data_IF_935881255559
#
_entry.id   IF_935881255559
#
_cell.length_a   1.000
_cell.length_b   1.000
_cell.length_c   1.000
_cell.angle_alpha   90.00
_cell.angle_beta   90.00
_cell.angle_gamma   90.00
#
_symmetry.space_group_name_H-M   'P 1'
#
loop_
_entity.id
_entity.type
_entity.pdbx_description
1 polymer ?
#
# COMPACT_ATOMS: atom_id res chain seq x y z
N UNK A 1 -70.69 48.99 31.04
CA UNK A 1 -70.18 47.66 30.20
C UNK A 1 -69.62 48.81 29.28
N UNK A 2 -68.33 48.47 29.52
CA UNK A 2 -66.89 48.86 28.78
C UNK A 2 -66.20 47.82 28.02
N UNK A 3 -66.45 47.43 27.02
CA UNK A 3 -65.58 46.73 26.47
C UNK A 3 -63.80 47.21 26.15
N UNK A 4 -62.68 46.72 26.48
CA UNK A 4 -61.56 47.20 26.27
C UNK A 4 -61.19 45.96 24.99
N UNK A 5 -61.19 46.44 23.87
CA UNK A 5 -60.67 45.54 22.82
C UNK A 5 -59.03 45.94 22.78
N UNK A 6 -58.49 45.27 23.49
CA UNK A 6 -56.52 45.03 23.55
C UNK A 6 -56.39 44.68 22.33
N UNK A 7 -55.71 46.00 21.59
CA UNK A 7 -55.35 45.99 20.20
C UNK A 7 -53.43 45.06 20.83
N UNK A 8 -53.45 44.29 19.50
CA UNK A 8 -51.87 43.78 19.88
C UNK A 8 -51.60 44.38 18.90
N UNK A 9 -50.25 45.45 19.27
CA UNK A 9 -49.66 46.46 18.32
C UNK A 9 -48.24 44.99 18.28
N UNK A 10 -48.07 44.75 17.42
CA UNK A 10 -47.05 43.87 16.41
C UNK A 10 -45.92 44.67 16.50
N UNK A 11 -44.76 44.39 17.15
CA UNK A 11 -43.41 45.04 17.08
C UNK A 11 -42.60 44.66 15.76
N UNK A 12 -42.55 45.40 14.92
CA UNK A 12 -41.92 45.01 13.65
C UNK A 12 -40.43 44.66 13.65
N UNK A 13 -39.77 45.60 14.88
CA UNK A 13 -38.37 45.40 15.14
C UNK A 13 -38.50 43.32 15.58
N UNK A 14 -39.32 43.23 16.63
CA UNK A 14 -39.51 41.79 17.17
C UNK A 14 -39.90 41.06 16.06
N UNK A 15 -40.85 41.33 15.07
CA UNK A 15 -41.12 40.16 13.68
C UNK A 15 -39.63 40.26 13.18
N UNK A 16 -39.03 41.26 12.63
CA UNK A 16 -38.29 41.14 12.01
C UNK A 16 -37.40 39.92 12.93
N UNK A 17 -36.83 40.54 13.78
CA UNK A 17 -35.45 39.77 15.04
C UNK A 17 -35.82 38.10 14.96
N UNK A 18 -36.94 38.01 15.11
CA UNK A 18 -37.53 36.72 14.80
C UNK A 18 -37.72 36.00 13.67
N UNK A 19 -37.86 36.47 12.85
CA UNK A 19 -37.66 35.92 11.14
C UNK A 19 -36.21 35.79 11.33
N UNK A 20 -35.06 36.81 11.43
CA UNK A 20 -33.91 36.55 11.39
C UNK A 20 -33.10 35.48 12.04
N UNK A 21 -33.60 35.19 13.37
CA UNK A 21 -33.03 33.99 14.44
C UNK A 21 -33.52 32.50 13.74
N UNK A 22 -35.18 32.17 13.29
CA UNK A 22 -35.72 31.48 12.32
C UNK A 22 -34.43 31.56 11.52
N UNK A 23 -34.56 32.07 10.42
CA UNK A 23 -33.16 31.67 9.60
C UNK A 23 -31.95 31.55 9.77
N UNK A 24 -31.36 32.25 10.69
CA UNK A 24 -30.03 31.67 11.08
C UNK A 24 -29.98 30.20 11.43
N UNK A 25 -30.85 29.71 12.79
CA UNK A 25 -31.48 28.50 13.09
C UNK A 25 -31.17 27.26 12.28
N UNK A 26 -32.30 27.40 11.52
CA UNK A 26 -32.54 26.93 10.01
C UNK A 26 -31.14 26.73 9.31
N UNK A 27 -30.70 27.86 8.99
CA UNK A 27 -29.14 27.62 8.13
C UNK A 27 -28.08 27.14 8.84
N UNK A 28 -28.53 27.13 10.18
CA UNK A 28 -27.34 26.19 11.16
C UNK A 28 -28.13 24.69 11.29
N UNK A 29 -28.85 24.33 11.28
CA UNK A 29 -29.53 23.15 11.14
C UNK A 29 -29.11 22.43 9.72
N UNK A 30 -29.57 22.96 8.83
CA UNK A 30 -28.80 22.79 6.95
C UNK A 30 -27.27 22.55 7.12
N UNK A 31 -26.91 23.52 8.14
CA UNK A 31 -25.29 23.88 7.96
C UNK A 31 -24.98 22.10 8.82
N UNK A 32 -25.16 21.87 9.81
CA UNK A 32 -25.09 20.37 10.97
C UNK A 32 -25.41 19.25 9.68
N UNK A 33 -26.30 19.32 9.38
CA UNK A 33 -26.72 18.20 8.28
C UNK A 33 -25.65 18.03 7.24
N UNK A 34 -25.28 19.16 6.57
CA UNK A 34 -23.98 18.74 5.85
C UNK A 34 -22.88 18.56 6.33
N UNK A 35 -23.07 19.09 7.41
CA UNK A 35 -21.30 18.83 8.17
C UNK A 35 -21.73 17.28 9.07
N UNK A 36 -21.59 16.20 8.01
CA UNK A 36 -21.48 15.15 8.26
C UNK A 36 -20.01 14.12 8.63
N UNK A 37 -19.83 14.28 9.17
CA UNK A 37 -18.72 13.61 9.98
C UNK A 37 -18.46 12.20 9.60
N UNK A 38 -19.36 11.52 9.44
CA UNK A 38 -19.22 9.84 9.16
C UNK A 38 -19.63 9.61 7.56
N UNK A 39 -17.97 10.19 6.92
CA UNK A 39 -17.39 9.11 5.88
C UNK A 39 -16.10 9.60 6.02
N UNK A 40 -15.61 9.95 7.05
CA UNK A 40 -13.95 10.06 7.04
C UNK A 40 -13.42 9.05 8.06
N UNK A 41 -13.86 7.80 8.43
CA UNK A 41 -13.50 7.03 9.64
C UNK A 41 -12.86 6.07 8.39
N UNK A 42 -11.66 5.81 8.69
CA UNK A 42 -10.98 4.76 7.83
C UNK A 42 -10.78 4.31 6.90
N UNK A 43 -11.01 5.05 5.77
CA UNK A 43 -10.45 5.42 4.57
C UNK A 43 -9.44 5.82 4.08
N UNK A 44 -7.78 5.18 4.49
CA UNK A 44 -6.98 5.71 4.20
C UNK A 44 -7.05 4.87 2.78
N UNK A 45 -7.55 5.51 1.92
CA UNK A 45 -7.40 5.09 0.18
C UNK A 45 -5.68 5.03 -0.09
N UNK A 46 -4.97 3.90 0.74
CA UNK A 46 -4.04 3.31 0.19
C UNK A 46 -3.76 3.37 -1.27
N UNK A 47 -3.57 4.39 -1.24
CA UNK A 47 -3.12 4.73 -3.31
C UNK A 47 -1.93 3.98 -3.55
N UNK A 48 -2.45 3.00 -4.49
CA UNK A 48 -1.36 1.70 -4.75
C UNK A 48 -1.08 2.05 -6.31
N UNK A 49 0.04 2.67 -6.67
CA UNK A 49 0.51 3.10 -8.30
C UNK A 49 0.90 1.36 -8.86
N UNK A 50 1.92 0.75 -8.08
CA UNK A 50 1.92 -0.40 -8.37
C UNK A 50 2.47 -1.57 -7.26
N UNK A 51 2.27 -2.86 -7.18
CA UNK A 51 2.44 -3.88 -6.39
C UNK A 51 3.46 -4.83 -7.11
N UNK A 52 5.08 -4.90 -5.61
CA UNK A 52 5.91 -5.78 -6.29
C UNK A 52 5.54 -6.91 -5.20
N UNK A 53 5.54 -8.16 -6.01
CA UNK A 53 5.77 -9.55 -5.02
C UNK A 53 6.50 -10.68 -5.62
N UNK A 54 6.89 -11.37 -4.67
CA UNK A 54 7.62 -12.43 -4.78
C UNK A 54 7.00 -13.51 -3.97
N UNK A 55 6.83 -14.68 -4.68
CA UNK A 55 6.58 -16.25 -4.20
C UNK A 55 7.02 -17.27 -4.46
N UNK A 56 6.87 -18.11 -3.60
CA UNK A 56 8.20 -19.34 -4.10
C UNK A 56 6.86 -20.12 -3.67
N UNK A 57 7.43 -21.75 -3.25
CA UNK A 57 6.34 -22.81 -3.40
C UNK A 57 6.31 -23.28 -1.53
N UNK A 58 5.34 -23.66 -1.44
CA UNK A 58 4.45 -23.15 -0.05
C UNK A 58 5.55 -24.53 1.32
N UNK A 59 5.96 -25.16 0.08
CA UNK A 59 6.22 -26.56 0.77
C UNK A 59 7.64 -26.14 1.70
N UNK A 60 8.03 -24.67 0.79
CA UNK A 60 9.63 -24.47 1.22
C UNK A 60 9.68 -23.87 2.45
N UNK A 61 10.39 -24.29 3.54
CA UNK A 61 10.84 -23.43 4.72
C UNK A 61 11.88 -21.96 4.17
N UNK A 62 12.34 -22.41 2.97
CA UNK A 62 13.46 -20.97 2.81
C UNK A 62 12.84 -19.60 2.49
N UNK A 63 14.59 -18.44 3.29
CA UNK A 63 13.10 -17.37 3.43
C UNK A 63 13.76 -16.66 2.57
N UNK A 64 12.65 -15.90 1.55
CA UNK A 64 13.41 -14.76 0.44
C UNK A 64 13.34 -13.72 0.90
N UNK A 65 13.85 -12.75 0.77
CA UNK A 65 13.38 -11.39 1.22
C UNK A 65 13.28 -10.40 0.13
N UNK A 66 12.58 -9.59 -0.28
CA UNK A 66 12.15 -8.23 -1.32
C UNK A 66 12.78 -7.26 -1.15
N UNK A 67 13.36 -6.94 -2.00
CA UNK A 67 14.59 -5.31 -1.83
C UNK A 67 14.10 -4.58 -2.80
N UNK A 68 13.61 -3.42 -2.50
CA UNK A 68 12.89 -2.24 -3.21
C UNK A 68 13.47 -1.11 -3.07
N UNK A 69 14.85 -0.64 -4.33
CA UNK A 69 14.84 0.76 -4.51
C UNK A 69 14.31 1.85 -4.81
N UNK A 70 13.92 2.79 -4.73
CA UNK A 70 13.31 3.72 -5.47
C UNK A 70 14.23 4.98 -6.10
N UNK A 71 13.72 5.90 -7.18
CA UNK A 71 14.58 6.38 -7.68
C UNK A 71 15.19 7.92 -7.43
N UNK A 72 15.04 8.05 -5.87
CA UNK A 72 15.59 8.88 -4.53
C UNK A 72 16.65 8.27 -4.03
N UNK A 73 16.96 6.64 -4.20
CA UNK A 73 17.47 6.08 -3.20
C UNK A 73 17.45 5.73 -2.21
N UNK A 74 15.78 5.54 -1.93
CA UNK A 74 15.30 5.16 -0.61
C UNK A 74 14.90 3.41 -1.08
N UNK A 75 15.32 2.56 -0.16
CA UNK A 75 15.16 1.15 0.10
C UNK A 75 14.61 0.31 0.78
N UNK A 76 13.13 -0.12 0.56
CA UNK A 76 12.65 -0.85 1.45
C UNK A 76 13.39 -2.51 1.62
N UNK A 77 12.88 -2.80 2.27
CA UNK A 77 13.42 -4.18 2.89
C UNK A 77 12.53 -4.35 4.22
N UNK A 78 12.74 -5.76 5.26
CA UNK A 78 12.70 -6.09 6.56
C UNK A 78 13.17 -5.32 7.25
N UNK A 79 14.27 -4.77 6.93
CA UNK A 79 14.97 -3.77 7.92
C UNK A 79 14.31 -2.56 7.80
N UNK A 80 13.45 -2.38 6.76
CA UNK A 80 12.82 -0.40 6.58
C UNK A 80 11.66 -0.63 6.19
N UNK A 81 10.51 -1.49 6.69
CA UNK A 81 9.57 -1.30 6.10
C UNK A 81 8.64 -0.20 5.60
N UNK A 82 8.79 1.42 5.86
CA UNK A 82 8.45 2.50 4.92
C UNK A 82 9.92 2.93 4.78
N UNK A 83 9.68 3.23 2.98
CA UNK A 83 10.65 3.89 2.84
C UNK A 83 10.29 4.87 1.67
N UNK A 84 10.44 6.00 1.99
CA UNK A 84 9.64 6.70 0.60
C UNK A 84 8.38 6.21 0.31
N UNK A 85 8.19 6.35 -1.10
CA UNK A 85 6.74 5.69 -1.20
C UNK A 85 6.69 4.30 -1.41
N UNK A 86 7.77 3.54 -0.74
CA UNK A 86 7.72 1.77 -0.82
C UNK A 86 7.09 1.84 0.60
N UNK A 87 6.66 0.57 0.36
CA UNK A 87 5.99 -0.25 1.68
C UNK A 87 6.41 -1.26 1.79
N UNK A 88 6.59 -2.13 2.50
CA UNK A 88 6.31 -3.66 2.62
C UNK A 88 5.49 -4.27 3.55
N UNK A 89 4.36 -4.27 3.01
CA UNK A 89 3.17 -4.83 3.12
C UNK A 89 2.90 -6.22 4.25
N UNK A 90 4.19 -7.08 3.42
CA UNK A 90 3.92 -8.39 3.61
C UNK A 90 5.20 -9.20 4.02
N UNK A 91 5.88 -9.52 4.54
CA UNK A 91 7.31 -9.75 5.15
C UNK A 91 7.21 -11.18 5.78
N UNK A 92 7.67 -12.43 5.35
CA UNK A 92 7.13 -13.82 5.22
C UNK A 92 8.44 -14.39 5.48
N UNK A 93 8.78 -15.23 6.85
CA UNK A 93 9.70 -15.66 6.38
C UNK A 93 9.94 -17.33 6.18
N UNK A 94 8.70 -17.73 5.36
CA UNK A 94 8.76 -18.99 4.95
C UNK A 94 8.59 -20.51 5.88
N UNK A 95 8.56 -20.06 7.10
CA UNK A 95 8.45 -20.78 8.36
C UNK A 95 7.04 -20.81 8.79
N UNK A 96 6.28 -19.56 8.68
CA UNK A 96 5.27 -19.25 9.67
C UNK A 96 3.90 -19.29 9.00
N UNK A 97 2.84 -20.45 9.41
CA UNK A 97 1.88 -20.32 8.79
C UNK A 97 0.77 -19.52 9.10
N UNK A 98 0.54 -19.02 7.94
CA UNK A 98 -0.66 -17.64 7.89
C UNK A 98 -1.91 -18.07 8.58
N UNK A 99 -2.32 -17.74 9.21
CA UNK A 99 -4.07 -18.08 9.62
C UNK A 99 -4.86 -17.42 8.87
N UNK A 100 -5.86 -17.87 8.06
CA UNK A 100 -6.84 -17.02 7.76
C UNK A 100 -8.17 -17.60 8.30
N UNK A 101 -9.01 -15.98 8.64
CA UNK A 101 -10.41 -16.88 9.44
C UNK A 101 -11.86 -16.59 7.97
N UNK A 102 -12.02 -17.86 7.95
CA UNK A 102 -13.31 -17.94 6.54
C UNK A 102 -14.61 -18.41 7.69
N UNK A 103 -15.52 -17.70 7.38
CA UNK A 103 -16.91 -17.70 8.47
C UNK A 103 -16.59 -17.95 9.70
N UNK A 104 -15.72 -17.60 10.77
CA UNK A 104 -15.05 -17.80 11.86
C UNK A 104 -14.48 -18.95 12.35
N UNK A 105 -13.81 -19.91 11.14
CA UNK A 105 -13.41 -20.87 12.13
C UNK A 105 -11.33 -20.28 11.27
N UNK A 106 -10.51 -20.70 12.36
CA UNK A 106 -9.15 -20.32 11.93
C UNK A 106 -9.05 -21.57 10.56
N UNK A 107 -8.42 -21.11 9.86
CA UNK A 107 -8.07 -22.08 8.47
C UNK A 107 -6.57 -21.75 8.20
N UNK A 108 -5.66 -22.63 8.38
CA UNK A 108 -4.30 -22.50 8.20
C UNK A 108 -4.03 -22.11 6.47
N UNK A 109 -3.36 -21.53 5.83
CA UNK A 109 -3.60 -20.98 4.78
C UNK A 109 -1.76 -20.29 4.44
N UNK A 110 -0.77 -22.17 3.86
CA UNK A 110 0.58 -21.62 3.81
C UNK A 110 0.27 -20.88 2.55
N UNK A 111 1.49 -19.76 2.71
CA UNK A 111 1.26 -18.65 1.48
C UNK A 111 2.76 -18.13 1.60
N UNK A 112 3.39 -18.53 0.72
CA UNK A 112 5.16 -18.42 1.54
C UNK A 112 5.13 -16.64 -0.28
N UNK A 113 4.91 -15.09 0.23
CA UNK A 113 4.86 -14.37 -0.16
C UNK A 113 5.65 -13.01 0.68
N UNK A 114 6.56 -12.32 -0.20
CA UNK A 114 6.54 -11.39 0.39
C UNK A 114 6.16 -9.95 -0.79
N UNK A 115 5.09 -9.50 -0.25
CA UNK A 115 4.80 -7.54 -0.73
C UNK A 115 5.25 -6.71 -0.49
N UNK A 116 5.79 -5.76 -1.76
CA UNK A 116 5.89 -4.37 -1.43
C UNK A 116 4.90 -3.41 -2.42
N UNK A 117 4.18 -2.90 -1.67
CA UNK A 117 4.00 -1.41 -2.20
C UNK A 117 4.19 -0.10 -2.99
N UNK A 118 4.06 0.14 -3.93
CA UNK A 118 4.67 1.24 -4.14
C UNK A 118 3.30 3.02 -4.45
N UNK A 119 3.46 3.38 -3.42
CA UNK A 119 2.05 4.28 -3.12
C UNK A 119 2.27 5.47 -4.15
N UNK A 120 2.97 5.78 -4.73
CA UNK A 120 3.01 7.09 -5.19
C UNK A 120 4.48 6.96 -6.34
N UNK A 121 4.47 7.21 -7.69
CA UNK A 121 4.96 7.55 -8.70
C UNK A 121 6.11 8.73 -8.42
N UNK A 122 7.56 8.21 -9.33
CA UNK A 122 8.49 9.36 -9.09
C UNK A 122 9.32 8.96 -10.19
N UNK A 123 9.16 9.80 -10.69
CA UNK A 123 10.09 9.34 -12.50
C UNK A 123 11.49 9.05 -12.20
N UNK A 124 11.84 7.93 -12.92
CA UNK A 124 13.08 7.59 -12.59
C UNK A 124 13.03 6.13 -12.30
N UNK A 125 14.64 5.51 -12.50
CA UNK A 125 14.53 3.95 -12.24
C UNK A 125 14.32 3.38 -10.83
N UNK A 126 13.61 2.38 -10.59
CA UNK A 126 13.18 1.48 -9.91
C UNK A 126 14.27 0.36 -9.94
N UNK A 127 14.60 -0.35 -8.36
CA UNK A 127 15.55 -1.85 -9.01
C UNK A 127 15.09 -2.51 -8.05
N UNK A 128 14.74 -4.22 -8.81
CA UNK A 128 14.15 -4.94 -7.74
C UNK A 128 15.15 -6.03 -7.34
N UNK A 129 15.30 -6.79 -6.15
CA UNK A 129 16.67 -7.58 -5.84
C UNK A 129 15.34 -8.71 -5.11
N UNK A 130 16.11 -9.76 -5.51
CA UNK A 130 15.43 -10.81 -4.10
C UNK A 130 17.11 -11.31 -3.33
N UNK A 131 16.91 -11.39 -2.57
CA UNK A 131 17.49 -11.82 -1.53
C UNK A 131 17.60 -13.25 -0.95
N UNK A 132 18.35 -14.46 -0.68
CA UNK A 132 18.18 -15.34 -0.60
C UNK A 132 18.83 -15.42 1.28
N UNK A 133 17.76 -14.82 2.36
CA UNK A 133 18.12 -14.40 3.70
C UNK A 133 18.36 -15.85 4.52
N UNK A 134 17.58 -16.84 4.12
CA UNK A 134 17.83 -18.00 4.82
C UNK A 134 17.91 -19.41 3.76
N UNK A 135 18.79 -19.96 3.69
CA UNK A 135 18.49 -21.61 3.04
C UNK A 135 18.70 -22.43 3.73
N UNK A 136 17.31 -22.69 4.11
CA UNK A 136 16.50 -23.75 4.79
C UNK A 136 17.25 -25.37 4.49
N UNK A 137 16.92 -25.71 2.49
CA UNK A 137 16.67 -26.80 1.87
C UNK A 137 18.07 -26.52 1.49
N UNK A 138 18.19 -28.26 0.69
CA UNK A 138 19.65 -27.94 -0.07
C UNK A 138 19.66 -27.89 -1.53
N UNK A 139 18.04 -28.11 -2.15
CA UNK A 139 17.93 -28.14 -3.50
C UNK A 139 17.86 -25.80 -3.84
N UNK A 140 18.00 -25.60 -4.67
CA UNK A 140 17.88 -24.21 -5.25
C UNK A 140 16.54 -24.21 -5.62
N UNK A 141 16.08 -23.30 -4.90
CA UNK A 141 14.02 -22.64 -5.21
C UNK A 141 14.14 -21.31 -6.32
N UNK A 142 12.81 -22.21 -6.96
CA UNK A 142 12.50 -21.27 -8.05
C UNK A 142 11.28 -20.50 -7.14
N UNK A 143 11.79 -18.96 -7.33
CA UNK A 143 10.40 -17.63 -6.96
C UNK A 143 10.18 -17.00 -8.32
N UNK A 144 8.85 -16.70 -8.28
CA UNK A 144 7.90 -16.01 -9.37
C UNK A 144 7.84 -14.70 -9.01
N UNK A 145 8.79 -13.28 -9.31
CA UNK A 145 8.64 -12.12 -9.34
C UNK A 145 7.42 -11.44 -9.88
N UNK A 146 6.24 -10.69 -9.77
CA UNK A 146 5.70 -10.06 -10.49
C UNK A 146 5.18 -8.61 -10.32
N UNK A 147 5.42 -8.03 -10.79
CA UNK A 147 5.16 -6.10 -11.07
C UNK A 147 3.55 -6.42 -11.11
N UNK A 148 2.76 -5.75 -10.69
CA UNK A 148 1.38 -5.21 -10.93
C UNK A 148 0.84 -3.22 -10.75
N UNK A 149 0.13 -3.31 -11.87
CA UNK A 149 0.54 -2.01 -11.71
C UNK A 149 -1.54 -1.93 -11.52
N UNK A 150 -1.55 -0.97 -10.60
CA UNK A 150 -3.30 -1.30 -9.86
C UNK A 150 -4.08 0.17 -10.38
N UNK A 151 -3.03 0.89 -10.84
CA UNK A 151 -4.12 2.48 -11.04
C UNK A 151 -3.90 3.03 -12.59
N UNK A 152 -5.24 2.65 -13.27
CA UNK A 152 -6.57 2.58 -13.25
C UNK A 152 -7.06 1.20 -12.86
N UNK A 153 -6.50 0.26 -13.31
CA UNK A 153 -6.98 -0.94 -13.23
C UNK A 153 -5.78 -2.30 -13.14
N UNK A 154 -5.74 -3.54 -12.24
CA UNK A 154 -5.36 -4.31 -12.46
C UNK A 154 -4.35 -4.86 -13.63
N UNK A 155 -3.00 -4.52 -13.96
CA UNK A 155 -2.61 -5.32 -14.64
C UNK A 155 -0.76 -5.52 -14.52
N UNK A 156 -0.74 -7.10 -14.74
CA UNK A 156 0.83 -7.52 -14.36
C UNK A 156 2.00 -6.85 -16.05
N UNK A 157 2.63 -5.77 -15.66
CA UNK A 157 3.39 -5.33 -16.10
C UNK A 157 4.43 -5.91 -16.66
N UNK A 158 5.36 -7.00 -15.41
CA UNK A 158 6.04 -7.72 -15.39
C UNK A 158 6.05 -9.20 -15.04
N UNK A 159 6.67 -10.10 -15.34
CA UNK A 159 6.65 -11.65 -14.82
C UNK A 159 8.15 -12.33 -15.02
N UNK A 160 8.52 -12.88 -14.21
CA UNK A 160 9.93 -13.35 -13.85
C UNK A 160 9.76 -14.53 -13.18
N UNK A 161 10.39 -15.74 -13.42
CA UNK A 161 10.91 -16.56 -12.83
C UNK A 161 12.73 -16.65 -12.61
N UNK A 162 12.52 -16.91 -11.62
CA UNK A 162 14.31 -17.06 -10.70
C UNK A 162 14.97 -17.98 -10.04
N UNK A 163 15.78 -18.54 -10.13
CA UNK A 163 16.48 -19.69 -9.30
C UNK A 163 17.49 -19.08 -8.40
N UNK A 164 17.30 -19.18 -7.18
CA UNK A 164 18.17 -18.84 -6.18
C UNK A 164 18.59 -20.05 -5.97
N UNK A 165 20.16 -20.06 -6.00
CA UNK A 165 20.53 -21.46 -5.04
C UNK A 165 21.81 -21.08 -3.74
N UNK A 166 21.74 -20.25 -3.32
CA UNK A 166 23.17 -19.61 -2.62
C UNK A 166 22.73 -18.93 -1.53
N UNK A 167 23.02 -19.67 -0.35
CA UNK A 167 22.47 -18.42 0.86
C UNK A 167 23.05 -17.18 0.59
N UNK A 168 22.81 -15.98 1.24
CA UNK A 168 23.12 -14.75 0.95
C UNK A 168 23.51 -14.31 -0.67
N UNK A 169 22.81 -15.19 -1.62
CA UNK A 169 22.89 -14.75 -2.60
C UNK A 169 21.51 -13.46 -2.91
N UNK A 170 22.51 -12.31 -3.46
CA UNK A 170 21.21 -11.18 -3.81
C UNK A 170 21.63 -11.38 -5.45
N UNK A 171 20.48 -10.64 -5.94
CA UNK A 171 19.97 -11.36 -7.41
C UNK A 171 18.97 -9.84 -7.56
N UNK A 172 19.85 -9.21 -8.65
CA UNK A 172 18.65 -8.22 -9.33
C UNK A 172 17.92 -8.69 -10.03
N UNK A 173 16.29 -8.75 -10.06
CA UNK A 173 15.65 -9.44 -11.34
C UNK A 173 15.07 -8.28 -12.09
N UNK A 174 14.87 -6.91 -11.72
CA UNK A 174 14.73 -6.04 -12.79
C UNK A 174 15.03 -4.67 -12.56
N UNK A 175 15.21 -3.79 -13.37
CA UNK A 175 15.02 -2.29 -12.80
C UNK A 175 14.44 -1.93 -14.28
N UNK A 176 13.82 -0.98 -13.86
CA UNK A 176 12.61 -0.30 -14.85
C UNK A 176 12.19 1.01 -14.58
N UNK A 177 11.92 1.57 -15.65
CA UNK A 177 11.13 3.07 -15.12
C UNK A 177 10.14 3.05 -15.94
N UNK A 178 9.24 3.40 -14.84
CA UNK A 178 7.72 3.73 -15.05
C UNK A 178 7.23 5.09 -15.67
N UNK A 179 5.81 4.73 -16.24
CA UNK A 179 5.33 5.83 -17.13
C UNK A 179 4.62 6.18 -16.64
N UNK A 180 3.97 7.74 -17.65
CA UNK A 180 2.43 8.30 -16.94
C UNK A 180 1.27 7.34 -17.49
N UNK A 181 1.77 6.29 -18.15
CA UNK A 181 0.38 5.93 -18.77
C UNK A 181 0.45 4.37 -18.48
N UNK A 182 1.40 4.18 -17.21
CA UNK A 182 1.57 3.29 -16.18
C UNK A 182 2.09 1.46 -16.90
N UNK A 183 2.87 1.68 -18.15
CA UNK A 183 3.87 0.85 -18.63
C UNK A 183 4.96 1.06 -18.28
N UNK A 184 5.99 -0.27 -17.88
CA UNK A 184 7.19 0.06 -17.62
C UNK A 184 8.42 0.45 -18.71
N UNK A 185 9.42 0.88 -18.83
CA UNK A 185 10.64 0.92 -19.96
C UNK A 185 11.94 0.63 -19.37
N UNK A 186 12.54 1.09 -20.26
CA UNK A 186 14.40 0.60 -19.65
C UNK A 186 14.33 -0.28 -18.94
N UNK A 187 13.60 -1.55 -19.02
CA UNK A 187 13.61 -2.84 -18.43
C UNK A 187 15.08 -3.32 -18.60
N UNK A 188 15.55 -3.84 -17.47
CA UNK A 188 17.22 -4.38 -17.55
C UNK A 188 17.53 -5.10 -16.53
N UNK A 189 18.21 -5.90 -16.40
CA UNK A 189 18.92 -6.67 -15.22
C UNK A 189 20.36 -6.66 -15.26
N UNK A 190 20.61 -5.39 -14.75
CA UNK A 190 21.71 -4.82 -14.42
C UNK A 190 22.14 -5.06 -12.57
N UNK A 191 22.86 -6.00 -12.69
CA UNK A 191 23.25 -6.38 -11.36
C UNK A 191 23.78 -5.37 -10.03
N UNK A 192 22.98 -4.93 -9.25
CA UNK A 192 23.41 -3.83 -8.46
C UNK A 192 22.99 -4.40 -6.82
N UNK A 193 24.00 -4.43 -5.53
CA UNK A 193 23.65 -4.80 -4.17
C UNK A 193 22.85 -3.19 -4.20
N UNK A 194 21.29 -3.87 -3.07
CA UNK A 194 20.73 -2.94 -2.41
C UNK A 194 21.01 -3.51 -0.92
N UNK A 195 21.17 -4.53 -0.24
CA UNK A 195 21.83 -4.96 0.91
C UNK A 195 22.78 -4.38 1.22
N UNK A 196 22.93 -4.38 2.79
CA UNK A 196 24.05 -3.73 3.47
C UNK A 196 24.80 -4.66 3.73
N UNK A 197 24.82 -6.01 3.23
CA UNK A 197 25.62 -6.84 3.89
C UNK A 197 26.53 -6.75 2.58
N UNK A 198 27.79 -6.85 3.72
CA UNK A 198 29.32 -7.35 2.92
C UNK A 198 29.41 -8.43 2.58
N UNK A 199 29.02 -9.15 1.19
CA UNK A 199 28.76 -10.45 0.68
C UNK A 199 30.26 -10.18 0.46
N UNK A 200 30.87 -11.61 0.83
CA UNK A 200 32.22 -11.90 0.12
C UNK A 200 32.87 -11.67 -1.29
N UNK A 201 33.24 -11.17 -1.47
CA UNK A 201 33.52 -11.04 -3.89
C UNK A 201 33.25 -12.53 -3.57
N UNK A 202 32.92 -13.18 -4.87
CA UNK A 202 33.38 -14.23 -5.49
C UNK A 202 34.66 -14.32 -5.62
N UNK A 203 35.12 -15.68 -5.38
CA UNK A 203 36.67 -16.00 -5.41
C UNK A 203 36.64 -16.66 -7.07
#
# INVERSE_FOLDING_TARGET
MIRRTGGYTTDPFVDLLFNALLGFTLLFFVSLVYFNPEARQGKVNLKAEYIISVTWPESRTDDIDLWVRDPLGEIVSYLKKDAGWLHLDRDDQGAVNDTVVIEGREVVYPINQELVTLRGLIDGEYTVNLYYYEKRDLEPIEALVKIERINPSVQTVFVKRVVLSKSDEERTIVRFTPTRDGSIINVNERQVRLTPYLLEPET
#
